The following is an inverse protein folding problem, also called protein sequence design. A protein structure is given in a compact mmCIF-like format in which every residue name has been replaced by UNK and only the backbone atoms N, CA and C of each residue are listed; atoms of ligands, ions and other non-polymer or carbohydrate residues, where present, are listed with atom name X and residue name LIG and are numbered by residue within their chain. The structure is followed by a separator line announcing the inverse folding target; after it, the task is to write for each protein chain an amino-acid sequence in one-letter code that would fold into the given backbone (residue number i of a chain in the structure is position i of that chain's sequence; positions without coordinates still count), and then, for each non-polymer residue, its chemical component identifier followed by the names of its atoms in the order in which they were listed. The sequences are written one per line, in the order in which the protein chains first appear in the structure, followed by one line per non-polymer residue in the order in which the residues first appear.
data_IF_182584351839
#
_entry.id   IF_182584351839
#
_cell.length_a   1.000
_cell.length_b   1.000
_cell.length_c   1.000
_cell.angle_alpha   90.00
_cell.angle_beta   90.00
_cell.angle_gamma   90.00
#
_symmetry.space_group_name_H-M   'P 1'
#
loop_
_entity.id
_entity.type
_entity.pdbx_description
1 polymer ?
#
# COMPACT_ATOMS: atom_id res chain seq x y z
N UNK A 1 16.22 -72.54 39.00
CA UNK A 1 15.39 -71.57 39.52
C UNK A 1 16.30 -70.56 39.28
N UNK A 2 15.82 -68.91 38.64
CA UNK A 2 16.54 -68.01 38.72
C UNK A 2 17.28 -67.50 38.71
N UNK A 3 18.05 -66.98 37.44
CA UNK A 3 18.71 -65.88 36.68
C UNK A 3 17.67 -65.78 35.14
N UNK A 4 17.84 -63.94 34.88
CA UNK A 4 16.85 -63.39 34.05
C UNK A 4 15.74 -62.95 34.23
N UNK A 5 15.32 -61.74 34.97
CA UNK A 5 15.37 -60.56 33.39
C UNK A 5 16.02 -59.31 34.33
N UNK A 6 17.60 -58.69 33.50
CA UNK A 6 17.75 -57.22 32.86
C UNK A 6 17.64 -57.73 31.59
N UNK A 7 16.55 -56.17 31.91
CA UNK A 7 16.95 -54.62 30.82
C UNK A 7 15.18 -54.29 30.33
N UNK A 8 15.71 -52.76 31.05
CA UNK A 8 15.00 -52.11 30.78
C UNK A 8 15.28 -51.56 28.98
N UNK A 9 14.70 -51.87 27.80
CA UNK A 9 14.64 -51.72 26.68
C UNK A 9 13.66 -50.03 26.16
N UNK A 10 14.22 -48.90 26.44
CA UNK A 10 13.52 -47.76 26.31
C UNK A 10 13.09 -47.79 25.24
N UNK A 11 12.51 -46.84 24.73
CA UNK A 11 11.16 -47.28 23.47
C UNK A 11 12.08 -45.85 22.80
N UNK A 12 13.23 -46.07 22.22
CA UNK A 12 13.48 -44.79 21.40
C UNK A 12 13.15 -44.56 20.34
N UNK A 13 12.32 -45.76 19.64
CA UNK A 13 11.98 -45.53 17.98
C UNK A 13 10.74 -43.73 17.81
N UNK A 14 9.72 -43.80 19.16
CA UNK A 14 8.65 -42.99 19.08
C UNK A 14 9.41 -41.57 18.90
N UNK A 15 10.45 -41.39 19.23
CA UNK A 15 10.84 -39.90 19.13
C UNK A 15 11.98 -39.92 17.85
N UNK A 16 11.78 -40.26 17.15
CA UNK A 16 12.77 -40.41 15.89
C UNK A 16 11.27 -40.34 14.79
N UNK A 17 10.34 -40.32 14.77
CA UNK A 17 9.04 -40.91 13.88
C UNK A 17 8.43 -39.06 14.28
N UNK A 18 8.61 -38.98 15.18
CA UNK A 18 8.36 -36.82 15.74
C UNK A 18 8.72 -36.20 15.13
N UNK A 19 10.30 -36.59 15.35
CA UNK A 19 11.19 -35.25 14.98
C UNK A 19 11.21 -35.65 13.59
N UNK A 20 10.96 -36.30 12.62
CA UNK A 20 11.34 -36.39 11.29
C UNK A 20 9.77 -35.71 10.87
N UNK A 21 8.37 -36.00 11.45
CA UNK A 21 7.38 -35.84 11.21
C UNK A 21 7.33 -33.80 11.49
N UNK A 22 8.25 -33.27 12.32
CA UNK A 22 8.13 -32.04 12.33
C UNK A 22 9.34 -31.56 11.44
N UNK A 23 10.56 -32.34 11.10
CA UNK A 23 11.06 -31.84 10.16
C UNK A 23 10.34 -31.45 8.76
N UNK A 24 9.80 -32.35 8.58
CA UNK A 24 8.55 -32.62 7.26
C UNK A 24 7.85 -31.16 7.27
N UNK A 25 7.08 -31.28 8.43
CA UNK A 25 5.91 -30.01 8.43
C UNK A 25 6.79 -28.80 8.32
N UNK A 26 7.99 -28.56 8.74
CA UNK A 26 8.96 -27.35 8.77
C UNK A 26 9.26 -27.12 7.62
N UNK A 27 9.53 -28.27 6.96
CA UNK A 27 9.90 -27.72 5.48
C UNK A 27 8.80 -27.62 4.37
N UNK A 28 8.02 -28.28 4.61
CA UNK A 28 6.53 -27.91 3.85
C UNK A 28 5.97 -26.76 3.91
N UNK A 29 6.13 -26.02 5.02
CA UNK A 29 5.78 -24.81 5.60
C UNK A 29 7.38 -23.62 5.26
N UNK A 30 8.65 -23.58 4.76
CA UNK A 30 8.94 -23.03 4.16
C UNK A 30 8.56 -22.83 2.86
N UNK A 31 7.11 -21.90 2.81
CA UNK A 31 6.67 -21.35 1.11
C UNK A 31 7.87 -20.22 1.02
N UNK A 32 8.38 -19.84 0.60
CA UNK A 32 9.78 -18.55 0.46
C UNK A 32 7.81 -17.62 -0.45
N UNK A 33 7.51 -17.08 0.83
CA UNK A 33 6.69 -15.46 0.35
C UNK A 33 7.57 -14.80 0.26
N UNK A 34 8.47 -14.63 -0.38
CA UNK A 34 9.55 -13.28 -0.28
C UNK A 34 10.03 -13.24 -1.70
N UNK A 35 9.47 -13.51 -2.81
CA UNK A 35 10.34 -13.56 -4.03
C UNK A 35 9.68 -12.79 -5.36
N UNK A 36 8.64 -11.94 -4.97
CA UNK A 36 8.65 -10.56 -5.73
C UNK A 36 8.15 -9.03 -4.89
N UNK A 37 8.80 -8.34 -5.34
CA UNK A 37 8.09 -7.25 -4.81
C UNK A 37 6.51 -7.34 -5.37
N UNK A 38 5.64 -7.38 -4.52
CA UNK A 38 4.30 -7.47 -5.37
C UNK A 38 4.02 -6.53 -5.83
N UNK A 39 3.68 -7.20 -7.33
CA UNK A 39 3.50 -6.23 -8.31
C UNK A 39 2.29 -5.45 -7.98
N UNK A 40 1.14 -5.28 -7.38
CA UNK A 40 0.48 -5.09 -6.88
C UNK A 40 0.70 -3.95 -6.08
N UNK A 41 2.11 -3.63 -4.87
CA UNK A 41 2.45 -3.03 -4.42
C UNK A 41 3.00 -2.28 -5.27
N UNK A 42 3.77 -2.29 -6.27
CA UNK A 42 4.46 -1.43 -7.43
C UNK A 42 3.50 -0.87 -7.79
N UNK A 43 2.17 -1.51 -8.45
CA UNK A 43 1.09 -1.17 -9.32
C UNK A 43 0.68 0.41 -8.16
N UNK A 44 0.20 0.01 -6.77
CA UNK A 44 -0.11 0.96 -6.33
C UNK A 44 0.54 2.31 -5.80
N UNK A 45 2.06 1.85 -5.51
CA UNK A 45 2.69 3.19 -5.70
C UNK A 45 3.02 4.10 -7.14
N UNK A 46 2.73 3.39 -8.15
CA UNK A 46 2.99 4.10 -8.81
C UNK A 46 1.06 5.02 -9.76
N UNK A 47 0.44 4.26 -9.02
CA UNK A 47 -0.85 4.61 -9.38
C UNK A 47 -0.98 6.37 -8.31
N UNK A 48 -0.54 5.95 -7.07
CA UNK A 48 -0.29 6.97 -6.23
C UNK A 48 0.30 7.71 -6.73
N UNK A 49 1.58 7.61 -7.56
CA UNK A 49 2.67 9.08 -7.75
C UNK A 49 2.10 9.43 -9.03
N UNK A 50 1.17 8.75 -9.79
CA UNK A 50 0.73 9.20 -11.27
C UNK A 50 -0.42 10.12 -11.14
N UNK A 51 -1.15 9.70 -9.99
CA UNK A 51 -2.82 10.37 -9.20
C UNK A 51 -2.00 11.77 -8.78
N UNK A 52 -1.23 11.74 -7.72
CA UNK A 52 -0.24 12.62 -7.40
C UNK A 52 -0.13 14.20 -7.97
N UNK A 53 0.73 13.68 -8.80
CA UNK A 53 1.43 14.27 -9.79
C UNK A 53 0.63 14.74 -11.02
N UNK A 54 -0.66 14.17 -11.15
CA UNK A 54 -1.76 14.59 -12.11
C UNK A 54 -2.25 15.97 -11.38
N UNK A 55 -3.09 15.71 -9.76
CA UNK A 55 -3.20 16.50 -9.34
C UNK A 55 -2.17 18.06 -9.04
N UNK A 56 -0.90 17.50 -8.72
CA UNK A 56 -0.24 18.97 -8.91
C UNK A 56 0.12 19.57 -10.42
N UNK A 57 0.15 18.90 -11.34
CA UNK A 57 0.32 19.00 -13.01
C UNK A 57 -1.03 20.24 -13.18
N UNK A 58 -2.28 19.56 -12.58
CA UNK A 58 -3.99 20.62 -13.02
C UNK A 58 -3.88 21.48 -12.26
N UNK A 59 -3.43 21.82 -10.96
CA UNK A 59 -3.15 22.79 -9.86
C UNK A 59 -2.66 23.64 -10.69
N UNK A 60 -0.88 23.21 -11.02
CA UNK A 60 -0.07 24.28 -11.69
C UNK A 60 -0.76 25.15 -12.74
N UNK A 61 -1.52 24.32 -13.72
CA UNK A 61 -2.32 24.87 -14.94
C UNK A 61 -2.96 25.84 -14.49
N UNK A 62 -4.27 25.78 -13.53
CA UNK A 62 -4.57 26.52 -12.97
C UNK A 62 -4.17 27.82 -12.13
N UNK A 63 -3.30 27.67 -12.05
CA UNK A 63 -2.96 28.60 -11.57
C UNK A 63 -1.85 29.87 -12.41
N UNK A 64 -1.49 28.92 -13.54
CA UNK A 64 -1.18 29.81 -14.55
C UNK A 64 -1.77 30.97 -15.42
N UNK A 65 -2.97 30.72 -15.03
CA UNK A 65 -4.21 31.94 -15.55
C UNK A 65 -5.15 31.53 -14.99
N UNK A 66 -5.50 31.85 -13.89
CA UNK A 66 -6.54 32.06 -12.37
C UNK A 66 -7.53 33.23 -13.17
N UNK A 67 -7.61 34.08 -14.00
CA UNK A 67 -8.56 34.44 -14.36
C UNK A 67 -9.72 33.42 -15.11
N UNK A 68 -8.75 32.92 -16.63
CA UNK A 68 -9.55 31.88 -17.36
C UNK A 68 -10.53 30.64 -16.71
N UNK A 69 -9.87 30.26 -15.37
CA UNK A 69 -10.46 29.00 -14.38
C UNK A 69 -11.15 30.00 -13.52
N UNK A 70 -11.57 31.21 -13.41
CA UNK A 70 -12.31 31.58 -12.63
C UNK A 70 -13.59 31.85 -13.71
N UNK A 71 -13.52 32.14 -15.14
CA UNK A 71 -14.53 32.03 -16.32
C UNK A 71 -15.20 31.00 -16.17
N UNK A 72 -14.25 29.82 -16.16
CA UNK A 72 -14.54 28.48 -16.53
C UNK A 72 -15.58 28.08 -14.91
N UNK A 73 -15.31 28.59 -13.67
CA UNK A 73 -16.36 27.91 -13.08
C UNK A 73 -17.80 28.64 -13.29
N UNK A 74 -17.72 29.94 -13.59
CA UNK A 74 -18.70 31.13 -13.88
C UNK A 74 -19.46 30.08 -14.97
N UNK A 75 -18.93 29.80 -15.46
CA UNK A 75 -19.50 29.34 -17.08
C UNK A 75 -20.14 27.45 -16.52
N UNK A 76 -19.92 27.43 -15.10
CA UNK A 76 -21.11 26.21 -14.52
C UNK A 76 -22.08 26.60 -13.75
N UNK A 77 -22.13 27.59 -13.28
CA UNK A 77 -23.08 28.35 -12.71
C UNK A 77 -23.53 28.04 -11.15
N UNK A 78 -22.06 27.16 -10.64
CA UNK A 78 -22.10 26.67 -9.41
C UNK A 78 -22.27 27.43 -8.49
N UNK A 79 -21.42 28.88 -8.42
CA UNK A 79 -21.08 29.60 -7.20
C UNK A 79 -21.76 31.28 -7.66
N UNK A 80 -21.89 31.60 -6.77
CA UNK A 80 -21.92 33.64 -7.17
C UNK A 80 -20.58 34.36 -7.50
N UNK A 81 -20.26 35.29 -8.72
CA UNK A 81 -19.59 35.82 -8.83
C UNK A 81 -18.24 36.30 -8.03
N UNK A 82 -19.00 36.56 -6.45
CA UNK A 82 -18.16 36.57 -5.42
C UNK A 82 -17.02 35.54 -4.89
N UNK A 83 -17.51 34.46 -4.78
CA UNK A 83 -17.06 33.42 -4.10
C UNK A 83 -16.31 32.80 -5.14
N UNK A 84 -16.32 33.09 -6.60
CA UNK A 84 -15.86 32.16 -7.79
C UNK A 84 -14.72 33.11 -7.88
N UNK A 85 -13.86 33.80 -7.27
CA UNK A 85 -12.44 34.65 -7.53
C UNK A 85 -11.57 33.98 -6.11
N UNK A 86 -12.65 33.81 -5.21
CA UNK A 86 -11.62 33.18 -4.42
C UNK A 86 -12.17 31.50 -4.49
N UNK A 87 -12.95 31.09 -5.12
CA UNK A 87 -12.62 29.42 -5.21
C UNK A 87 -11.51 29.56 -6.23
N UNK A 88 -11.75 30.31 -7.24
CA UNK A 88 -10.25 30.10 -8.85
C UNK A 88 -8.87 30.22 -7.83
N UNK A 89 -8.76 31.10 -6.55
CA UNK A 89 -7.33 31.13 -5.88
C UNK A 89 -7.08 29.84 -5.13
N UNK A 90 -8.24 29.68 -4.23
CA UNK A 90 -8.05 28.44 -3.13
C UNK A 90 -8.12 27.50 -3.66
N UNK A 91 -9.02 26.92 -4.92
CA UNK A 91 -9.05 25.62 -5.40
C UNK A 91 -7.49 25.12 -6.06
N UNK A 92 -7.00 25.73 -6.60
CA UNK A 92 -5.75 25.13 -7.17
C UNK A 92 -4.18 25.06 -5.61
N UNK A 93 -4.55 25.52 -4.69
CA UNK A 93 -3.64 25.43 -3.86
C UNK A 93 -3.86 24.02 -3.30
N UNK A 94 -5.43 23.87 -2.49
CA UNK A 94 -5.73 22.26 -2.09
C UNK A 94 -5.56 21.21 -3.39
N UNK A 95 -5.87 21.73 -4.54
CA UNK A 95 -5.17 20.08 -5.31
C UNK A 95 -3.83 20.19 -5.39
N UNK A 96 -3.36 20.82 -5.30
CA UNK A 96 -2.22 20.51 -5.26
C UNK A 96 -1.23 20.35 -4.09
N UNK A 97 -1.72 20.58 -2.89
CA UNK A 97 -1.20 19.99 -1.62
C UNK A 97 -2.08 18.53 -1.98
N UNK A 98 -3.35 18.53 -1.96
CA UNK A 98 -3.54 16.96 -1.88
C UNK A 98 -2.97 16.11 -2.37
N UNK A 99 -2.27 16.95 -4.08
CA UNK A 99 -1.77 15.83 -4.74
C UNK A 99 -0.12 15.64 -4.44
N UNK A 100 0.48 16.43 -3.63
CA UNK A 100 1.92 16.67 -2.93
C UNK A 100 1.54 15.15 -1.80
N UNK A 101 0.66 15.34 -0.96
CA UNK A 101 0.17 14.44 -0.07
C UNK A 101 -0.14 13.19 -0.29
N UNK A 102 -0.65 12.87 -1.64
CA UNK A 102 -0.89 11.60 -2.04
C UNK A 102 0.65 11.39 -2.73
N UNK A 103 0.93 12.31 -3.60
CA UNK A 103 2.22 11.77 -4.58
C UNK A 103 3.27 11.22 -3.18
N UNK A 104 3.29 11.79 -1.98
CA UNK A 104 4.50 11.52 -0.73
C UNK A 104 3.79 10.62 0.11
N UNK A 105 2.58 10.25 0.12
CA UNK A 105 2.51 9.03 1.06
C UNK A 105 1.47 9.58 2.49
N UNK A 106 1.43 11.14 2.42
CA UNK A 106 1.11 11.22 4.10
C UNK A 106 -0.07 11.77 4.09
N UNK A 107 -0.82 10.29 4.10
CA UNK A 107 -2.54 10.52 3.48
C UNK A 107 -3.42 9.15 5.06
#
# INVERSE_FOLDING_TARGET
MDRVWIAAGRPVRRYRRACLERRRVAAMNSTPETSALDGWRVAALLARVVVGGLFVATAIAKLADPLKFAEEIQNYQLVPIALTHLLALVLPWLEGLAGLLLALGVW
#
